data_IF_338941540938
#
_entry.id   IF_338941540938
#
_cell.length_a   1.000
_cell.length_b   1.000
_cell.length_c   1.000
_cell.angle_alpha   90.00
_cell.angle_beta   90.00
_cell.angle_gamma   90.00
#
_symmetry.space_group_name_H-M   'P 1'
#
loop_
_entity.id
_entity.type
_entity.pdbx_description
1 polymer ?
#
# COMPACT_ATOMS: atom_id res chain seq x y z
N UNK A 1 -8.27 -5.44 -12.17
CA UNK A 1 -7.39 -5.10 -11.84
C UNK A 1 -7.21 -5.23 -9.94
N UNK A 2 -6.71 -6.28 -9.34
CA UNK A 2 -6.82 -6.09 -7.75
C UNK A 2 -5.66 -5.29 -7.08
N UNK A 3 -6.12 -4.06 -6.25
CA UNK A 3 -5.52 -3.08 -5.82
C UNK A 3 -5.39 -2.77 -4.33
N UNK A 4 -4.98 -2.30 -3.94
CA UNK A 4 -5.08 -1.27 -2.48
C UNK A 4 -5.55 -0.32 -3.04
N UNK A 5 -6.31 0.62 -2.55
CA UNK A 5 -6.57 1.88 -2.83
C UNK A 5 -6.71 2.61 -1.35
N UNK A 6 -5.77 3.87 -1.38
CA UNK A 6 -5.23 4.62 -0.43
C UNK A 6 -6.49 5.53 -0.70
N UNK A 7 -7.05 6.12 0.35
CA UNK A 7 -8.01 7.30 -0.18
C UNK A 7 -7.84 8.39 1.17
N UNK A 8 -7.66 9.64 0.61
CA UNK A 8 -8.25 10.91 1.76
C UNK A 8 -9.93 10.69 1.79
N UNK A 9 -10.90 10.59 3.11
CA UNK A 9 -12.07 10.97 2.49
C UNK A 9 -12.81 12.43 1.77
N UNK A 10 -13.36 12.09 0.98
CA UNK A 10 -13.83 12.75 -0.14
C UNK A 10 -12.61 13.09 -1.24
N UNK A 11 -11.65 12.84 -0.93
CA UNK A 11 -10.45 13.09 -1.88
C UNK A 11 -9.79 12.57 -2.88
N UNK A 12 -8.13 12.34 -3.15
CA UNK A 12 -7.71 11.61 -4.02
C UNK A 12 -7.56 10.50 -3.70
N UNK A 13 -7.75 9.44 -4.84
CA UNK A 13 -7.03 8.28 -4.49
C UNK A 13 -6.37 7.63 -5.05
N UNK A 14 -5.16 6.88 -4.82
CA UNK A 14 -4.31 6.44 -5.10
C UNK A 14 -4.20 5.18 -5.30
N UNK A 15 -4.15 4.27 -6.26
CA UNK A 15 -4.25 3.20 -6.43
C UNK A 15 -2.97 1.89 -6.63
N UNK A 16 -2.79 0.66 -5.97
CA UNK A 16 -1.65 0.79 -6.00
C UNK A 16 -1.40 -1.22 -6.26
N UNK A 17 -0.98 -2.06 -7.15
CA UNK A 17 -1.11 -3.37 -7.02
C UNK A 17 -1.30 -4.20 -5.72
N UNK A 18 -1.74 -5.04 -5.65
CA UNK A 18 -2.01 -5.82 -4.70
C UNK A 18 -0.46 -6.54 -4.50
N UNK A 19 0.22 -7.04 -5.09
CA UNK A 19 1.09 -7.66 -5.72
C UNK A 19 2.26 -7.19 -5.08
N UNK A 20 2.36 -5.62 -5.49
CA UNK A 20 3.71 -4.35 -4.37
C UNK A 20 3.01 -4.79 -3.12
N UNK A 21 2.18 -4.25 -2.96
CA UNK A 21 1.64 -4.20 -1.02
C UNK A 21 1.92 -5.18 -0.37
N UNK A 22 1.33 -6.17 -1.07
CA UNK A 22 1.56 -7.46 -0.68
C UNK A 22 3.06 -7.95 -0.43
N UNK A 23 4.13 -7.61 -1.24
CA UNK A 23 5.88 -7.85 -0.97
C UNK A 23 5.66 -6.68 0.39
N UNK A 24 5.51 -5.43 0.44
CA UNK A 24 5.79 -4.59 1.54
C UNK A 24 4.95 -4.81 2.51
N UNK A 25 4.43 -5.70 2.29
CA UNK A 25 2.93 -5.97 4.06
C UNK A 25 3.79 -5.79 5.18
N UNK A 26 4.84 -6.69 5.69
CA UNK A 26 5.57 -6.51 6.82
C UNK A 26 6.26 -5.76 7.15
N UNK A 27 6.85 -4.39 6.27
CA UNK A 27 7.02 -3.32 6.70
C UNK A 27 6.36 -2.37 7.05
N UNK A 28 5.08 -2.04 6.13
CA UNK A 28 4.00 -1.88 7.28
C UNK A 28 3.27 -2.15 8.70
N UNK A 29 3.66 -3.44 9.08
CA UNK A 29 3.72 -3.75 10.55
C UNK A 29 3.96 -2.76 11.28
N UNK A 30 4.99 -1.87 11.32
CA UNK A 30 5.53 -0.80 11.95
C UNK A 30 5.03 0.55 12.36
N UNK A 31 3.71 0.37 11.40
CA UNK A 31 2.64 1.60 11.88
C UNK A 31 1.37 1.05 12.28
N UNK A 32 1.27 1.61 13.60
CA UNK A 32 0.25 1.82 14.19
C UNK A 32 -1.45 2.22 13.30
N UNK A 33 -2.65 1.27 13.69
CA UNK A 33 -3.74 1.90 12.92
C UNK A 33 -4.57 0.92 13.42
N UNK A 34 -6.12 1.69 12.79
CA UNK A 34 -7.30 1.03 13.43
C UNK A 34 -8.10 0.86 12.38
N UNK A 35 -9.48 -0.26 12.71
CA UNK A 35 -10.78 -0.22 11.60
C UNK A 35 -11.69 1.33 12.05
N UNK A 36 -12.51 1.52 11.16
CA UNK A 36 -13.62 2.32 11.14
C UNK A 36 -14.05 2.45 12.55
N UNK A 37 -14.60 2.13 13.37
CA UNK A 37 -15.13 1.81 14.51
C UNK A 37 -14.04 2.33 15.64
N UNK A 38 -12.99 2.01 15.58
CA UNK A 38 -11.69 2.07 16.63
C UNK A 38 -11.37 1.08 17.57
N UNK A 39 -12.32 0.34 17.18
CA UNK A 39 -12.64 -0.93 18.09
C UNK A 39 -11.34 -2.11 18.25
N UNK A 40 -10.59 -2.20 16.91
CA UNK A 40 -9.63 -2.94 16.54
C UNK A 40 -7.91 -1.74 16.23
N UNK A 41 -7.40 -1.74 17.17
CA UNK A 41 -5.84 -1.94 17.05
C UNK A 41 -5.35 -2.57 16.07
N UNK A 42 -4.42 -2.06 15.16
CA UNK A 42 -3.37 -3.31 14.42
C UNK A 42 -2.24 -2.56 14.34
N UNK A 43 -1.12 -3.45 14.02
CA UNK A 43 0.10 -2.98 13.21
C UNK A 43 0.49 -3.36 12.07
N UNK A 44 0.08 -2.44 11.07
CA UNK A 44 -0.01 -2.22 9.76
C UNK A 44 -1.56 -2.43 9.06
N UNK A 45 -1.47 -2.72 8.17
CA UNK A 45 -2.76 -2.64 7.18
C UNK A 45 -3.23 -4.15 7.53
N UNK A 46 -4.66 -4.29 7.61
CA UNK A 46 -5.66 -4.86 7.37
C UNK A 46 -5.78 -5.64 6.40
N UNK A 47 -5.46 -7.24 6.14
CA UNK A 47 -5.86 -7.92 5.19
C UNK A 47 -7.10 -7.91 4.54
N UNK A 48 -8.29 -7.89 5.40
CA UNK A 48 -9.81 -7.62 5.32
C UNK A 48 -10.34 -6.32 6.01
N UNK A 49 -10.60 -5.77 4.94
CA UNK A 49 -11.54 -4.50 5.59
C UNK A 49 -10.54 -3.07 5.24
N UNK A 50 -11.49 -2.14 5.57
CA UNK A 50 -10.64 -0.77 5.77
C UNK A 50 -9.64 -0.52 7.20
N UNK A 51 -8.61 -0.22 6.63
CA UNK A 51 -6.99 0.59 7.19
C UNK A 51 -7.32 1.93 7.56
N UNK A 52 -7.66 2.52 8.89
CA UNK A 52 -7.56 3.88 8.42
C UNK A 52 -5.91 4.26 9.29
N UNK A 53 -5.46 5.48 9.11
CA UNK A 53 -3.70 5.60 9.41
C UNK A 53 -3.91 6.76 9.92
N UNK A 54 -3.75 7.44 11.00
CA UNK A 54 -3.89 9.13 11.66
C UNK A 54 -2.27 9.40 11.56
N UNK A 55 -2.29 10.70 11.93
CA UNK A 55 -1.31 11.41 11.57
C UNK A 55 0.27 11.09 11.80
N UNK A 56 0.56 11.05 13.18
CA UNK A 56 1.99 10.45 13.13
C UNK A 56 2.38 9.23 12.61
N UNK A 57 1.79 8.49 12.30
CA UNK A 57 1.47 6.95 11.37
C UNK A 57 1.28 7.17 10.12
N UNK A 58 0.76 8.61 9.30
CA UNK A 58 1.38 8.87 8.02
C UNK A 58 2.60 9.20 7.92
N UNK A 59 3.30 10.18 8.58
CA UNK A 59 4.85 10.12 8.73
C UNK A 59 5.60 8.88 8.62
N UNK A 60 4.92 7.94 9.52
CA UNK A 60 5.95 7.12 9.04
C UNK A 60 5.90 5.71 8.12
N UNK A 61 4.58 5.80 7.51
CA UNK A 61 4.20 5.09 6.25
C UNK A 61 4.99 5.44 5.46
N UNK A 62 5.05 7.14 4.93
CA UNK A 62 5.53 7.77 3.91
C UNK A 62 7.16 7.74 3.80
N UNK A 63 7.78 7.20 5.36
CA UNK A 63 9.61 6.87 5.30
C UNK A 63 9.54 5.73 4.73
N UNK A 64 8.57 4.82 5.17
CA UNK A 64 8.80 3.53 4.81
C UNK A 64 8.53 3.09 2.99
N UNK A 65 7.74 3.86 2.49
CA UNK A 65 7.58 3.94 1.20
C UNK A 65 8.25 4.69 0.20
N UNK A 66 9.17 5.94 1.01
CA UNK A 66 10.31 6.12 0.06
C UNK A 66 11.56 4.93 0.37
N UNK A 67 11.43 4.42 1.41
CA UNK A 67 12.99 3.14 0.93
C UNK A 67 12.56 2.26 -0.50
N UNK A 68 11.70 2.04 0.06
CA UNK A 68 10.83 1.01 -1.08
C UNK A 68 10.75 2.06 -2.05
N UNK A 69 10.70 2.86 -2.41
CA UNK A 69 10.94 3.28 -4.08
C UNK A 69 12.31 3.41 -4.43
N UNK A 70 13.50 3.76 -3.53
CA UNK A 70 14.96 3.87 -3.41
C UNK A 70 15.16 2.09 -4.25
N UNK A 71 14.34 1.45 -2.96
CA UNK A 71 14.79 -0.35 -3.59
C UNK A 71 14.95 -0.45 -4.73
N UNK A 72 13.46 -0.52 -5.36
CA UNK A 72 12.93 -0.50 -6.79
C UNK A 72 13.52 -0.30 -7.56
N UNK A 73 13.98 1.38 -7.44
CA UNK A 73 14.77 1.80 -8.38
C UNK A 73 15.77 1.18 -8.73
N UNK A 74 16.43 0.42 -8.19
CA UNK A 74 17.62 -0.96 -8.57
C UNK A 74 17.47 -2.06 -9.20
N UNK A 75 15.90 -2.73 -9.35
CA UNK A 75 15.11 -3.41 -9.87
C UNK A 75 15.51 -2.92 -11.76
N UNK A 76 15.43 -4.11 -12.51
CA UNK A 76 15.20 -3.90 -13.75
C UNK A 76 13.75 -3.53 -14.39
N UNK A 77 13.91 -3.07 -15.41
CA UNK A 77 12.44 -2.64 -15.82
C UNK A 77 11.22 -3.58 -15.77
N UNK A 78 11.61 -4.40 -15.91
CA UNK A 78 10.35 -5.40 -15.48
C UNK A 78 11.13 -6.31 -14.75
N UNK A 79 10.40 -6.91 -13.58
CA UNK A 79 10.18 -8.01 -12.44
C UNK A 79 9.31 -8.11 -11.83
N UNK A 80 9.88 -9.54 -11.20
CA UNK A 80 9.03 -10.57 -10.63
C UNK A 80 8.94 -10.45 -8.83
N UNK A 81 7.50 -9.88 -8.25
CA UNK A 81 7.75 -10.24 -6.77
C UNK A 81 6.61 -11.14 -6.30
N UNK A 82 7.50 -12.26 -5.59
CA UNK A 82 6.56 -13.21 -4.91
C UNK A 82 5.46 -12.84 -3.68
N UNK A 83 4.51 -12.94 -3.72
CA UNK A 83 3.48 -12.92 -3.07
C UNK A 83 3.68 -14.44 -1.61
N UNK A 84 2.00 -14.83 -1.34
CA UNK A 84 1.77 -15.42 -0.30
C UNK A 84 1.99 -16.88 -0.84
N UNK A 85 2.62 -17.87 -0.19
CA UNK A 85 2.83 -19.34 -0.60
C UNK A 85 0.94 -19.88 -1.02
N UNK A 86 0.62 -19.84 -1.96
CA UNK A 86 -0.73 -20.43 -2.77
C UNK A 86 -0.62 -22.48 -2.11
N UNK A 87 -1.31 -23.26 -1.05
CA UNK A 87 -0.85 -24.31 -1.30
C UNK A 87 -1.86 -25.00 -1.92
N UNK A 88 -2.65 -24.44 -3.10
CA UNK A 88 -3.31 -25.28 -4.47
C UNK A 88 -2.22 -25.32 -5.39
N UNK A 89 -1.27 -24.22 -5.50
CA UNK A 89 -0.25 -24.65 -6.56
C UNK A 89 0.81 -24.72 -5.99
N UNK A 90 1.19 -25.61 -4.63
CA UNK A 90 2.55 -25.84 -4.13
C UNK A 90 3.51 -24.96 -4.41
N UNK A 91 3.34 -23.59 -4.47
CA UNK A 91 4.24 -22.86 -5.40
C UNK A 91 3.61 -21.09 -4.39
N UNK A 92 4.71 -20.12 -4.88
CA UNK A 92 4.09 -18.84 -4.18
C UNK A 92 3.17 -17.92 -5.55
N UNK A 93 2.34 -17.03 -5.24
CA UNK A 93 1.86 -16.13 -5.82
C UNK A 93 2.99 -15.02 -6.41
N UNK A 94 3.11 -14.82 -8.17
CA UNK A 94 4.09 -13.85 -8.62
C UNK A 94 3.24 -12.97 -9.61
N UNK A 95 3.72 -11.43 -9.07
CA UNK A 95 3.30 -10.50 -9.60
C UNK A 95 4.16 -9.93 -10.45
N UNK A 96 4.23 -10.23 -11.94
CA UNK A 96 4.90 -9.33 -12.73
C UNK A 96 4.92 -7.70 -12.41
N UNK A 97 5.95 -7.30 -12.39
CA UNK A 97 5.61 -5.73 -12.13
C UNK A 97 6.72 -5.20 -13.37
N UNK A 98 5.81 -3.64 -13.11
CA UNK A 98 6.82 -2.99 -14.70
C UNK A 98 7.63 -1.86 -13.33
N UNK A 99 8.80 -1.50 -13.83
CA UNK A 99 9.45 -0.44 -12.63
C UNK A 99 8.85 0.86 -12.42
N UNK A 100 8.65 1.45 -13.59
CA UNK A 100 8.05 3.03 -13.64
C UNK A 100 6.68 3.07 -13.18
N UNK A 101 5.66 1.74 -13.56
CA UNK A 101 4.32 1.68 -12.61
C UNK A 101 4.53 1.57 -11.22
N UNK A 102 5.17 1.06 -10.86
CA UNK A 102 5.40 0.66 -9.66
C UNK A 102 5.84 1.97 -8.98
N UNK A 103 6.96 2.23 -9.08
CA UNK A 103 7.91 3.82 -8.78
C UNK A 103 6.35 5.26 -9.03
N UNK A 104 6.11 4.84 -9.83
CA UNK A 104 5.01 6.41 -10.28
C UNK A 104 3.88 6.08 -9.12
N UNK A 105 3.16 5.00 -8.63
CA UNK A 105 1.95 4.72 -7.46
C UNK A 105 2.14 4.90 -6.29
N UNK A 106 3.65 4.50 -5.97
CA UNK A 106 4.23 4.73 -4.78
C UNK A 106 4.66 6.22 -4.80
N UNK A 107 5.42 7.24 -5.31
CA UNK A 107 5.45 8.45 -5.13
C UNK A 107 3.89 9.39 -5.35
N UNK A 108 2.69 8.50 -5.98
CA UNK A 108 1.65 9.31 -5.58
C UNK A 108 0.93 9.07 -4.38
N UNK A 109 1.26 7.48 -3.54
CA UNK A 109 1.22 7.35 -2.10
C UNK A 109 2.13 8.65 -1.27
N UNK A 110 3.36 9.19 -1.68
CA UNK A 110 4.00 9.49 -1.04
C UNK A 110 3.44 11.25 -0.98
N UNK A 111 2.82 11.91 -2.10
CA UNK A 111 2.20 12.99 -2.44
C UNK A 111 0.79 12.67 -1.67
N UNK A 112 -0.15 11.82 -1.07
CA UNK A 112 -1.15 11.33 -0.96
C UNK A 112 -0.78 11.63 0.17
N UNK A 113 0.16 10.82 1.06
CA UNK A 113 0.78 11.26 2.93
C UNK A 113 0.85 13.08 2.55
N UNK A 114 1.66 13.58 2.09
CA UNK A 114 1.97 15.10 2.71
C UNK A 114 0.42 15.98 2.16
N UNK A 115 -0.36 15.86 1.44
CA UNK A 115 -1.46 16.14 1.55
C UNK A 115 -2.34 15.98 2.99
N UNK A 116 -2.20 14.41 3.67
CA UNK A 116 -3.20 13.87 4.77
C UNK A 116 -2.59 15.27 5.75
N UNK A 117 -1.08 15.03 5.81
CA UNK A 117 -0.26 15.79 6.62
C UNK A 117 -0.58 17.34 6.81
N UNK A 118 -0.92 17.32 5.40
CA UNK A 118 -1.17 19.15 5.38
C UNK A 118 -2.49 19.58 5.89
N UNK A 119 -3.06 18.48 5.56
CA UNK A 119 -4.49 19.65 5.80
C UNK A 119 -4.77 18.58 7.29
N UNK A 120 -4.46 17.79 8.10
CA UNK A 120 -4.70 17.41 9.27
C UNK A 120 -5.90 15.76 8.96
N UNK A 121 -5.71 15.11 7.53
CA UNK A 121 -6.62 14.00 7.47
C UNK A 121 -6.04 12.44 7.41
N UNK A 122 -7.21 11.67 8.13
CA UNK A 122 -7.01 10.43 8.14
C UNK A 122 -6.89 9.67 6.57
N UNK A 123 -5.62 8.70 6.19
CA UNK A 123 -5.60 7.91 5.33
C UNK A 123 -6.44 6.67 5.49
N UNK A 124 -7.41 6.28 4.89
CA UNK A 124 -8.28 5.18 4.56
C UNK A 124 -7.63 4.25 3.90
N UNK A 125 -7.13 2.88 3.95
CA UNK A 125 -6.58 1.98 3.21
C UNK A 125 -7.43 0.62 2.73
N UNK A 126 -7.90 -0.12 1.65
CA UNK A 126 -8.23 -1.15 2.00
C UNK A 126 -8.38 -1.68 0.11
N UNK A 127 -8.77 -3.21 0.48
CA UNK A 127 -8.01 -3.86 -1.03
C UNK A 127 -9.29 -3.86 -1.98
N UNK A 128 -9.32 -4.41 -3.06
CA UNK A 128 -10.64 -3.93 -4.23
C UNK A 128 -9.73 -4.75 -5.34
N UNK A 129 -10.89 -4.60 -6.50
CA UNK A 129 -10.67 -4.82 -7.68
C UNK A 129 -11.76 -3.97 -8.39
N UNK A 130 -10.60 -3.83 -9.38
CA UNK A 130 -10.91 -2.28 -9.94
C UNK A 130 -11.36 -3.04 -11.61
N UNK A 131 -11.83 -2.31 -12.69
CA UNK A 131 -12.17 -2.77 -13.96
C UNK A 131 -10.94 -1.59 -14.66
N UNK A 132 -9.77 -2.45 -15.05
CA UNK A 132 -9.59 -1.98 -16.25
C UNK A 132 -10.22 -1.26 -17.48
N UNK A 133 -10.37 -0.37 -18.12
CA UNK A 133 -10.39 -0.08 -19.14
C UNK A 133 -9.83 -0.11 -20.09
#
# INVERSE_FOLDING_TARGET
>A
MLVYSFEILEGEKVFINNGVVSYMFDSFKWIKTFNKLRTRRNKGLFYHGSTYIEKENIDKMKEVVSAWIELFCEASEEFILLGFFNKELDDYERWKCNKKQVIESLKKLIILCDKARKYNKIIRCRKLTIKTQ
#
